data_IF_529827934710
#
_entry.id   IF_529827934710
#
_cell.length_a   1.000
_cell.length_b   1.000
_cell.length_c   1.000
_cell.angle_alpha   90.00
_cell.angle_beta   90.00
_cell.angle_gamma   90.00
#
_symmetry.space_group_name_H-M   'P 1'
#
loop_
_entity.id
_entity.type
_entity.pdbx_description
1 polymer ?
#
# COMPACT_ATOMS: atom_id res chain seq x y z
N UNK A 1 -45.80 3.31 4.50
CA UNK A 1 -44.70 3.37 3.78
C UNK A 1 -43.66 3.25 4.17
N UNK A 2 -42.79 2.36 3.87
CA UNK A 2 -41.18 1.65 4.41
C UNK A 2 -40.28 1.67 3.19
N UNK A 3 -38.95 2.76 3.28
CA UNK A 3 -38.36 3.17 2.04
C UNK A 3 -37.67 1.64 2.24
N UNK A 4 -36.93 0.81 1.40
CA UNK A 4 -36.16 -0.15 1.50
C UNK A 4 -34.80 0.12 0.81
N UNK A 5 -33.78 0.53 1.80
CA UNK A 5 -32.47 1.08 2.13
C UNK A 5 -31.83 -0.33 1.10
N UNK A 6 -31.75 0.03 -0.02
CA UNK A 6 -30.80 -0.82 -1.07
C UNK A 6 -29.16 -1.02 -0.66
N UNK A 7 -29.66 -2.18 0.44
CA UNK A 7 -27.54 -2.89 0.21
C UNK A 7 -26.81 -3.05 -1.42
N UNK A 8 -26.35 -2.09 -1.32
CA UNK A 8 -24.85 -2.42 -2.55
C UNK A 8 -24.16 -3.58 -2.21
N UNK A 9 -24.45 -4.65 -3.32
CA UNK A 9 -23.77 -5.59 -2.73
C UNK A 9 -22.20 -5.94 -3.07
N UNK A 10 -21.79 -6.00 -2.12
CA UNK A 10 -19.71 -5.56 -2.26
C UNK A 10 -19.62 -6.89 -3.30
N UNK A 11 -18.42 -6.87 -4.10
CA UNK A 11 -18.35 -7.57 -5.25
C UNK A 11 -17.28 -8.29 -4.33
N UNK A 12 -17.62 -10.19 -5.06
CA UNK A 12 -16.76 -11.30 -4.05
C UNK A 12 -15.65 -10.26 -4.06
N UNK A 13 -14.64 -10.03 -3.07
CA UNK A 13 -13.16 -9.81 -2.75
C UNK A 13 -12.32 -10.82 -4.15
N UNK A 14 -11.81 -10.65 -5.00
CA UNK A 14 -10.75 -12.04 -5.48
C UNK A 14 -9.57 -11.62 -4.57
N UNK A 15 -9.78 -13.44 -4.11
CA UNK A 15 -8.25 -13.76 -3.24
C UNK A 15 -7.70 -14.57 -4.13
N UNK A 16 -6.28 -14.36 -4.01
CA UNK A 16 -5.07 -15.14 -4.63
C UNK A 16 -4.28 -15.08 -3.29
N UNK A 17 -3.99 -16.47 -3.52
CA UNK A 17 -2.70 -16.84 -2.45
C UNK A 17 -1.34 -17.63 -3.33
N UNK A 18 -0.05 -16.84 -2.91
CA UNK A 18 1.15 -16.56 -4.11
C UNK A 18 2.09 -17.85 -2.46
N UNK A 19 2.42 -18.97 -3.51
CA UNK A 19 3.48 -19.28 -2.58
C UNK A 19 4.84 -18.88 -2.77
N UNK A 20 5.54 -18.53 -2.21
CA UNK A 20 6.71 -17.99 -1.83
C UNK A 20 8.41 -18.75 -1.59
N UNK A 21 9.14 -18.29 -2.50
CA UNK A 21 10.25 -18.97 -2.74
C UNK A 21 11.24 -19.84 -1.49
N UNK A 22 10.59 -19.24 -0.05
CA UNK A 22 11.57 -19.98 1.21
C UNK A 22 9.78 -21.19 1.18
N UNK A 23 9.10 -21.46 0.86
CA UNK A 23 7.97 -22.40 1.20
C UNK A 23 6.75 -21.62 1.72
N UNK A 24 6.84 -20.41 2.30
CA UNK A 24 5.57 -19.65 2.93
C UNK A 24 4.32 -19.26 1.86
N UNK A 25 2.91 -19.35 2.78
CA UNK A 25 2.12 -18.76 1.45
C UNK A 25 1.70 -17.39 1.99
N UNK A 26 1.12 -16.52 0.98
CA UNK A 26 0.72 -15.46 1.22
C UNK A 26 -0.78 -15.42 0.56
N UNK A 27 -1.68 -14.95 1.27
CA UNK A 27 -3.22 -14.14 0.66
C UNK A 27 -2.91 -13.10 0.66
N UNK A 28 -3.73 -12.57 -0.71
CA UNK A 28 -4.06 -11.07 -1.24
C UNK A 28 -5.22 -10.86 -1.51
N UNK A 29 -5.88 -9.83 -0.56
CA UNK A 29 -7.28 -9.54 -1.09
C UNK A 29 -7.17 -8.21 -1.89
N UNK A 30 -7.48 -8.38 -3.21
CA UNK A 30 -7.16 -7.09 -3.76
C UNK A 30 -8.23 -6.31 -3.96
N UNK A 31 -7.11 -4.68 -3.99
CA UNK A 31 -8.14 -3.74 -3.78
C UNK A 31 -8.68 -3.12 -5.30
N UNK A 32 -9.34 -2.31 -5.56
CA UNK A 32 -9.48 -1.19 -6.87
C UNK A 32 -8.53 0.06 -6.88
N UNK A 33 -7.52 0.07 -7.71
CA UNK A 33 -6.23 0.91 -8.02
C UNK A 33 -6.55 2.24 -7.55
N UNK A 34 -8.01 2.70 -7.59
CA UNK A 34 -8.25 3.85 -8.21
C UNK A 34 -7.46 4.89 -7.17
N UNK A 35 -7.28 6.23 -7.80
CA UNK A 35 -6.23 6.82 -6.76
C UNK A 35 -6.94 7.74 -5.57
N UNK A 36 -8.19 8.36 -5.79
CA UNK A 36 -8.96 8.72 -4.81
C UNK A 36 -9.33 7.69 -3.99
N UNK A 37 -9.13 6.36 -4.15
CA UNK A 37 -9.72 5.31 -3.15
C UNK A 37 -8.51 5.40 -2.25
N UNK A 38 -7.42 5.19 -2.66
CA UNK A 38 -6.11 4.40 -2.57
C UNK A 38 -5.60 6.68 -1.73
N UNK A 39 -5.73 7.19 -1.96
CA UNK A 39 -5.37 8.80 -1.23
C UNK A 39 -6.25 8.37 0.14
N UNK A 40 -7.48 8.35 0.05
CA UNK A 40 -8.15 8.31 1.37
C UNK A 40 -7.66 6.89 2.28
N UNK A 41 -7.63 6.10 1.96
CA UNK A 41 -6.92 4.88 2.73
C UNK A 41 -5.52 4.87 3.19
N UNK A 42 -4.86 5.70 2.33
CA UNK A 42 -3.34 6.07 3.22
C UNK A 42 -3.86 7.57 3.97
N UNK A 43 -4.31 8.09 3.60
CA UNK A 43 -4.37 8.82 4.62
C UNK A 43 -5.03 8.96 5.90
N UNK A 44 -6.08 7.59 6.04
CA UNK A 44 -6.39 6.32 7.52
C UNK A 44 -5.19 5.98 7.71
N UNK A 45 -4.16 5.69 7.10
CA UNK A 45 -3.19 4.90 7.58
C UNK A 45 -1.86 5.68 7.97
N UNK A 46 -1.68 6.96 7.57
CA UNK A 46 -0.63 7.63 8.00
C UNK A 46 -1.13 8.75 8.78
N UNK A 47 -2.61 9.45 8.72
CA UNK A 47 -2.34 10.13 9.68
C UNK A 47 -3.52 10.17 10.91
N UNK A 48 -3.83 8.60 10.68
CA UNK A 48 -4.93 8.46 12.48
C UNK A 48 -4.30 7.31 12.85
N UNK A 49 -3.84 6.09 11.72
CA UNK A 49 -2.75 5.27 12.20
C UNK A 49 -1.18 4.82 12.52
N UNK A 50 -0.58 6.50 12.63
CA UNK A 50 0.94 6.11 11.94
C UNK A 50 1.89 5.73 13.28
N UNK A 51 1.29 6.02 14.40
CA UNK A 51 1.73 5.33 15.40
C UNK A 51 1.60 3.86 15.60
N UNK A 52 0.75 3.21 15.22
CA UNK A 52 0.49 1.92 15.26
C UNK A 52 1.11 0.90 13.58
N UNK A 53 1.50 1.31 13.22
CA UNK A 53 1.96 0.95 11.62
C UNK A 53 3.60 0.75 11.65
N UNK A 54 4.06 -0.32 10.61
CA UNK A 54 5.48 -0.10 10.30
C UNK A 54 5.40 -0.39 9.24
N UNK A 55 5.97 0.65 8.48
CA UNK A 55 6.48 0.42 6.94
C UNK A 55 7.61 0.28 6.49
N UNK A 56 7.67 -0.11 4.71
CA UNK A 56 8.20 0.89 3.95
C UNK A 56 8.66 -0.41 2.78
N UNK A 57 10.07 -0.30 1.83
CA UNK A 57 9.87 -1.00 0.73
C UNK A 57 10.07 -2.67 1.70
N UNK A 58 9.77 -4.07 1.12
CA UNK A 58 10.42 -5.16 2.06
C UNK A 58 10.29 -6.35 0.49
N UNK A 59 11.67 -6.02 -0.28
CA UNK A 59 12.10 -6.75 -1.20
C UNK A 59 13.25 -8.08 -0.61
N UNK A 60 13.23 -8.46 -2.00
CA UNK A 60 14.04 -9.67 -1.89
C UNK A 60 15.52 -9.39 -2.18
N UNK A 61 16.24 -8.93 -0.50
CA UNK A 61 17.81 -8.87 -0.75
C UNK A 61 17.74 -7.45 0.08
N UNK A 62 16.68 -6.77 0.53
CA UNK A 62 16.96 -5.07 0.76
C UNK A 62 15.25 -4.81 1.54
N UNK A 63 15.30 -4.97 2.64
CA UNK A 63 14.08 -4.32 3.60
C UNK A 63 14.31 -3.36 4.82
N UNK A 64 13.70 -1.91 4.39
CA UNK A 64 13.28 -1.21 5.27
C UNK A 64 12.41 -0.95 5.83
N UNK A 65 12.52 -0.99 6.84
CA UNK A 65 11.46 -0.88 8.26
C UNK A 65 11.15 0.31 9.11
N UNK A 66 10.13 1.10 8.74
CA UNK A 66 10.00 2.67 9.37
C UNK A 66 8.60 2.50 10.29
N UNK A 67 8.52 2.91 11.74
CA UNK A 67 8.38 3.00 12.48
C UNK A 67 8.06 4.81 12.74
N UNK A 68 7.20 6.02 12.89
CA UNK A 68 6.82 7.25 13.26
C UNK A 68 7.37 7.06 14.32
N UNK A 69 8.33 8.10 15.16
CA UNK A 69 8.08 8.26 16.46
C UNK A 69 7.00 9.85 17.01
N UNK A 70 6.81 10.37 15.75
CA UNK A 70 5.88 11.56 15.98
C UNK A 70 4.80 11.59 14.49
N UNK A 71 3.80 12.04 15.16
CA UNK A 71 2.92 12.16 13.57
C UNK A 71 3.03 13.09 12.45
N UNK A 72 3.54 13.20 11.01
CA UNK A 72 3.79 13.70 9.99
C UNK A 72 3.31 15.10 10.65
N UNK A 73 4.59 16.20 9.82
CA UNK A 73 3.85 17.02 9.57
C UNK A 73 2.98 17.55 8.66
N UNK A 74 2.88 16.59 7.23
CA UNK A 74 2.06 17.12 6.36
C UNK A 74 1.77 15.89 5.91
N UNK A 75 0.93 15.56 5.27
CA UNK A 75 0.07 14.82 4.39
C UNK A 75 -0.43 15.60 3.32
N UNK A 76 0.18 15.40 1.74
CA UNK A 76 -0.09 16.33 0.83
C UNK A 76 -0.55 15.49 -0.96
N UNK A 77 -1.24 15.96 -1.75
CA UNK A 77 -1.03 15.58 -2.86
C UNK A 77 -0.29 16.24 -3.94
N UNK A 78 0.55 16.22 -4.79
CA UNK A 78 1.27 16.84 -5.86
C UNK A 78 1.48 16.17 -6.82
N UNK A 79 0.48 16.92 -7.85
CA UNK A 79 1.38 15.82 -9.51
C UNK A 79 1.44 14.43 -9.36
N UNK A 80 0.31 13.66 -8.94
CA UNK A 80 0.04 12.26 -8.78
C UNK A 80 0.91 11.84 -7.34
N UNK A 81 1.74 12.11 -7.00
CA UNK A 81 2.22 11.74 -5.62
C UNK A 81 2.00 12.14 -4.26
N UNK A 82 1.71 11.00 -3.55
CA UNK A 82 1.25 11.33 -1.84
C UNK A 82 2.65 11.57 -1.70
N UNK A 83 2.78 13.00 -0.89
CA UNK A 83 4.32 13.44 -0.01
C UNK A 83 3.59 12.52 1.52
N UNK A 84 4.52 11.79 2.67
CA UNK A 84 4.10 11.83 4.18
C UNK A 84 5.67 12.61 4.50
N UNK A 85 5.44 13.78 4.99
CA UNK A 85 6.56 14.62 5.70
C UNK A 85 6.66 14.51 6.89
N UNK A 86 7.57 14.24 7.48
CA UNK A 86 8.54 13.99 8.91
C UNK A 86 9.09 15.25 9.18
N UNK A 87 9.63 16.00 8.24
CA UNK A 87 10.68 17.09 8.62
C UNK A 87 12.21 16.35 8.17
N UNK A 88 12.44 15.93 9.11
CA UNK A 88 14.17 15.88 8.16
C UNK A 88 14.06 14.27 6.65
N UNK A 89 13.14 13.79 6.83
CA UNK A 89 12.90 13.16 5.72
C UNK A 89 11.49 12.80 5.80
N UNK A 90 11.10 12.05 4.66
CA UNK A 90 10.22 12.39 3.34
C UNK A 90 10.08 10.86 2.91
N UNK A 91 9.25 10.89 2.72
CA UNK A 91 8.44 9.50 0.82
C UNK A 91 7.72 10.13 0.21
N UNK A 92 7.69 9.56 -0.79
CA UNK A 92 6.66 9.88 -2.44
C UNK A 92 6.42 8.46 -2.41
N UNK A 93 4.61 8.47 -2.99
CA UNK A 93 4.15 7.06 -3.60
C UNK A 93 3.26 7.96 -4.96
N UNK A 94 3.86 7.16 -6.10
CA UNK A 94 2.94 7.69 -6.97
C UNK A 94 1.31 7.21 -6.94
N UNK A 95 0.55 7.69 -6.48
CA UNK A 95 -0.74 7.12 -6.63
C UNK A 95 -1.74 7.38 -7.75
N UNK A 96 -1.64 8.39 -8.60
CA UNK A 96 -2.24 9.26 -9.50
C UNK A 96 -1.26 9.30 -10.79
N UNK A 97 -1.85 9.89 -11.78
CA UNK A 97 -1.02 9.91 -13.00
C UNK A 97 -0.10 11.37 -12.52
N UNK A 98 1.56 11.03 -12.81
CA UNK A 98 2.31 12.38 -12.56
C UNK A 98 2.41 12.68 -14.19
N UNK A 99 2.52 14.19 -14.30
CA UNK A 99 2.41 14.77 -15.47
C UNK A 99 3.22 15.86 -16.01
N UNK A 100 4.87 16.06 -14.45
CA UNK A 100 5.82 16.21 -15.01
C UNK A 100 6.84 15.72 -14.36
N UNK A 101 8.24 15.66 -15.03
CA UNK A 101 9.45 15.63 -14.48
C UNK A 101 10.38 16.78 -14.59
N UNK A 102 11.43 17.12 -13.99
CA UNK A 102 12.50 18.03 -14.13
C UNK A 102 13.04 18.15 -15.73
N UNK A 103 12.78 17.17 -16.56
CA UNK A 103 12.56 17.48 -17.98
C UNK A 103 11.77 18.10 -18.99
N UNK A 104 10.65 18.55 -18.28
CA UNK A 104 9.51 18.83 -18.57
C UNK A 104 8.33 18.15 -18.67
N UNK A 105 7.52 17.65 -19.37
CA UNK A 105 5.87 16.49 -19.50
C UNK A 105 6.63 15.09 -19.10
N UNK A 106 5.95 14.63 -18.56
CA UNK A 106 6.05 13.02 -18.15
C UNK A 106 5.66 11.88 -19.56
N UNK A 107 6.57 11.46 -19.85
CA UNK A 107 6.10 10.35 -21.04
C UNK A 107 5.09 9.57 -20.74
N UNK A 108 3.99 9.17 -21.26
CA UNK A 108 3.15 8.43 -21.31
C UNK A 108 3.34 7.23 -20.65
N UNK A 109 4.33 6.43 -20.90
CA UNK A 109 4.79 5.39 -20.26
C UNK A 109 5.35 5.07 -19.08
N UNK A 110 6.49 5.91 -19.03
CA UNK A 110 7.07 6.70 -17.48
C UNK A 110 5.52 6.77 -16.33
N UNK A 111 4.67 7.78 -17.09
CA UNK A 111 3.58 7.67 -15.73
C UNK A 111 2.89 6.41 -15.55
N UNK A 112 2.75 5.77 -16.38
CA UNK A 112 2.22 4.53 -16.18
C UNK A 112 2.82 3.44 -14.93
N UNK A 113 4.02 3.52 -15.90
CA UNK A 113 5.04 2.53 -14.83
C UNK A 113 4.96 2.89 -13.12
N UNK A 114 5.08 4.64 -12.93
CA UNK A 114 5.05 4.77 -11.80
C UNK A 114 4.23 4.84 -10.89
N UNK A 115 2.76 4.98 -11.70
CA UNK A 115 1.84 4.92 -10.79
C UNK A 115 1.31 3.67 -10.27
N UNK A 116 1.06 3.77 -9.24
CA UNK A 116 0.36 2.59 -7.99
C UNK A 116 -0.78 1.64 -9.52
N UNK A 117 -0.48 0.61 -9.37
CA UNK A 117 -1.29 -0.47 -10.22
C UNK A 117 -1.87 -1.94 -9.78
N UNK A 118 -1.43 -1.94 -8.66
CA UNK A 118 -1.85 -3.21 -7.45
C UNK A 118 -1.33 -2.56 -6.47
N UNK A 119 -3.21 -2.93 -5.87
CA UNK A 119 -2.94 -2.73 -4.14
C UNK A 119 -3.83 -3.99 -3.29
N UNK A 120 -2.96 -4.36 -2.42
CA UNK A 120 -3.81 -5.60 -1.77
C UNK A 120 -3.66 -5.74 -0.15
N UNK A 121 -4.75 -6.01 0.68
CA UNK A 121 -4.18 -6.70 1.58
C UNK A 121 -3.74 -7.85 1.63
N UNK A 122 -2.97 -8.15 2.25
CA UNK A 122 -1.73 -9.54 2.46
C UNK A 122 -2.21 -10.09 4.08
N UNK A 123 -2.00 -11.41 4.02
CA UNK A 123 -2.21 -12.03 5.37
C UNK A 123 -1.03 -13.41 4.77
N UNK A 124 -0.27 -13.20 5.95
CA UNK A 124 0.85 -14.59 5.39
C UNK A 124 0.01 -15.63 6.08
N UNK A 125 0.11 -17.27 5.77
CA UNK A 125 -0.60 -18.34 6.04
C UNK A 125 0.93 -19.30 6.67
N UNK A 126 0.81 -19.57 7.58
CA UNK A 126 1.51 -20.36 8.26
C UNK A 126 1.26 -21.48 8.08
N UNK A 127 2.37 -22.83 7.46
CA UNK A 127 2.06 -24.36 7.27
C UNK A 127 2.58 -25.15 8.50
N UNK A 128 3.70 -24.57 9.80
CA UNK A 128 3.78 -24.84 10.68
C UNK A 128 3.53 -24.64 12.03
N UNK A 129 3.53 -25.05 13.36
CA UNK A 129 3.47 -24.97 14.44
C UNK A 129 5.15 -25.01 15.20
N UNK A 130 4.53 -24.49 15.64
CA UNK A 130 6.10 -23.33 16.60
C UNK A 130 7.15 -22.76 15.78
N UNK A 131 6.37 -22.18 14.97
CA UNK A 131 7.47 -20.67 14.71
C UNK A 131 6.98 -19.39 15.85
N UNK A 132 8.14 -19.45 16.45
CA UNK A 132 8.32 -18.51 17.36
C UNK A 132 8.00 -16.41 16.52
N UNK A 133 7.84 -16.56 15.80
CA UNK A 133 7.39 -15.00 15.11
C UNK A 133 5.77 -14.81 15.13
N UNK A 134 5.22 -13.63 15.02
CA UNK A 134 3.87 -13.67 14.85
C UNK A 134 3.36 -13.16 13.06
N UNK A 135 2.40 -14.32 12.73
CA UNK A 135 1.99 -14.11 11.20
C UNK A 135 1.43 -12.47 10.93
N UNK A 136 2.23 -11.56 10.07
CA UNK A 136 2.28 -10.90 9.46
C UNK A 136 0.99 -10.58 8.58
N UNK A 137 0.33 -9.33 9.09
CA UNK A 137 -0.68 -8.97 8.21
C UNK A 137 -1.25 -7.68 7.60
N UNK A 138 -1.02 -7.08 6.82
CA UNK A 138 -1.48 -5.62 6.26
C UNK A 138 -2.01 -5.12 4.90
N UNK A 139 -1.16 -4.12 4.78
CA UNK A 139 -0.90 -3.83 2.86
C UNK A 139 -0.32 -3.78 2.07
N UNK A 140 -0.13 -3.80 0.83
CA UNK A 140 1.00 -3.63 -0.05
C UNK A 140 0.63 -3.21 -1.05
N UNK A 141 1.56 -2.17 -2.00
CA UNK A 141 1.58 -2.26 -3.45
C UNK A 141 2.42 -2.16 -4.24
N UNK A 142 1.90 -1.69 -5.30
CA UNK A 142 2.61 -2.03 -6.81
C UNK A 142 2.27 -1.31 -7.74
N UNK A 143 3.77 -0.98 -8.42
CA UNK A 143 3.42 -0.07 -9.49
C UNK A 143 3.05 -0.52 -10.44
N UNK A 144 2.96 0.17 -11.83
CA UNK A 144 2.54 -0.46 -13.38
C UNK A 144 3.47 -1.48 -13.68
N UNK A 145 4.52 -1.44 -13.27
CA UNK A 145 5.43 -2.94 -13.72
C UNK A 145 5.73 -3.82 -12.62
N UNK A 146 4.50 -4.32 -11.61
CA UNK A 146 4.78 -4.86 -10.45
C UNK A 146 6.03 -5.25 -9.51
N UNK A 147 6.24 -4.20 -9.53
CA UNK A 147 7.36 -3.58 -8.99
C UNK A 147 6.74 -3.12 -7.62
N UNK A 148 7.18 -3.68 -6.22
CA UNK A 148 6.76 -3.29 -4.55
C UNK A 148 7.24 -2.08 -4.62
N UNK A 149 6.06 -0.96 -4.23
CA UNK A 149 6.34 -0.02 -3.72
C UNK A 149 6.43 0.37 -2.31
N UNK A 150 5.59 -0.40 -1.67
CA UNK A 150 5.54 -0.44 -0.38
C UNK A 150 4.82 -1.53 0.46
N UNK A 151 5.32 -1.90 1.34
CA UNK A 151 4.45 -2.84 2.11
C UNK A 151 4.38 -2.32 3.66
N UNK A 152 3.04 -1.82 4.57
CA UNK A 152 2.18 -1.56 5.51
C UNK A 152 1.74 -2.43 6.81
N UNK A 153 2.70 -2.83 7.10
CA UNK A 153 2.40 -3.61 8.34
C UNK A 153 1.20 -3.51 9.43
N UNK A 154 0.30 -3.84 9.47
CA UNK A 154 -0.76 -3.40 10.75
C UNK A 154 -0.49 -4.59 12.00
N UNK A 155 -0.70 -4.12 13.03
CA UNK A 155 -0.52 -4.58 14.32
C UNK A 155 -0.84 -6.02 14.33
N UNK A 156 0.26 -6.66 15.59
CA UNK A 156 -0.28 -8.18 15.49
C UNK A 156 -0.09 -8.13 16.94
#
# INVERSE_FOLDING_TARGET
MRTATARKRVAEAKVEVMENPDGTRTEYEDLAPEPERLEALLRDVFERNWDKIVFGPCIQGSVFEVRMTEPPKKVSMLDGYMTVDLGPWHLHLCLGENRKTHGGKTPPGLARHRRCSRVAFFRDIRRKAGACVRASFGLRLWNGKREQMMTVFFPN
#
